data_IF_331780511334
#
_entry.id   IF_331780511334
#
_cell.length_a   1.000
_cell.length_b   1.000
_cell.length_c   1.000
_cell.angle_alpha   90.00
_cell.angle_beta   90.00
_cell.angle_gamma   90.00
#
_symmetry.space_group_name_H-M   'P 1'
#
loop_
_entity.id
_entity.type
_entity.pdbx_description
1 polymer ?
#
# COMPACT_ATOMS: atom_id res chain seq x y z
N UNK A 1 -14.91 -8.40 1.96
CA UNK A 1 -13.55 -8.62 1.82
C UNK A 1 -13.17 -8.50 0.30
N UNK A 2 -14.36 -9.05 -1.00
CA UNK A 2 -13.47 -8.74 -2.64
C UNK A 2 -13.41 -7.56 -3.17
N UNK A 3 -14.19 -6.67 -2.25
CA UNK A 3 -14.48 -5.16 -2.70
C UNK A 3 -12.95 -4.59 -2.12
N UNK A 4 -12.68 -4.85 -0.64
CA UNK A 4 -11.32 -3.99 0.26
C UNK A 4 -10.22 -5.02 -0.41
N UNK A 5 -10.42 -5.79 -1.11
CA UNK A 5 -9.10 -6.73 -2.11
C UNK A 5 -8.86 -5.69 -3.15
N UNK A 6 -9.58 -5.81 -3.77
CA UNK A 6 -9.65 -4.94 -4.86
C UNK A 6 -8.95 -3.27 -5.23
N UNK A 7 -9.57 -2.87 -3.84
CA UNK A 7 -9.51 -1.30 -3.41
C UNK A 7 -8.31 -1.15 -2.90
N UNK A 8 -7.38 -2.15 -2.03
CA UNK A 8 -6.16 -2.18 -1.25
C UNK A 8 -4.92 -2.44 -3.01
N UNK A 9 -5.36 -3.15 -4.20
CA UNK A 9 -4.58 -3.58 -5.09
C UNK A 9 -4.64 -2.15 -5.65
N UNK A 10 -5.93 -1.77 -6.50
CA UNK A 10 -5.71 -0.13 -7.11
C UNK A 10 -4.97 0.52 -6.12
N UNK A 11 -4.99 1.22 -5.03
CA UNK A 11 -4.10 1.68 -4.27
C UNK A 11 -2.64 1.82 -4.27
N UNK A 12 -2.36 0.24 -3.89
CA UNK A 12 -1.03 -0.42 -3.96
C UNK A 12 -0.24 0.12 -5.16
N UNK A 13 -1.48 0.02 -6.32
CA UNK A 13 -0.50 -0.32 -7.42
C UNK A 13 -0.46 1.29 -7.63
N UNK A 14 -1.52 2.13 -7.88
CA UNK A 14 -1.32 3.54 -8.26
C UNK A 14 -0.44 4.09 -7.71
N UNK A 15 0.44 3.72 -6.28
CA UNK A 15 0.71 4.53 -5.42
C UNK A 15 2.36 3.87 -5.66
N UNK A 16 2.57 2.77 -5.96
CA UNK A 16 4.29 2.14 -6.21
C UNK A 16 4.14 2.34 -7.24
N UNK A 17 3.61 2.16 -8.56
CA UNK A 17 3.96 2.73 -9.90
C UNK A 17 4.81 3.86 -10.30
N UNK A 18 3.91 4.69 -9.60
CA UNK A 18 4.90 6.44 -9.62
C UNK A 18 5.91 6.22 -8.79
N UNK A 19 5.85 5.73 -7.43
CA UNK A 19 7.35 5.63 -6.87
C UNK A 19 8.12 4.73 -7.63
N UNK A 20 8.50 3.88 -8.10
CA UNK A 20 9.14 3.47 -8.38
C UNK A 20 9.38 3.84 -10.26
N UNK A 21 8.69 4.51 -10.87
CA UNK A 21 9.54 5.17 -11.90
C UNK A 21 9.86 6.78 -11.61
N UNK A 22 9.68 7.42 -10.58
CA UNK A 22 10.33 8.20 -9.54
C UNK A 22 11.89 7.67 -9.33
N UNK A 23 11.47 6.68 -9.00
CA UNK A 23 12.83 6.09 -8.52
C UNK A 23 13.71 5.90 -9.84
N UNK A 24 13.34 5.68 -10.74
CA UNK A 24 14.03 5.11 -11.90
C UNK A 24 15.17 6.49 -12.48
N UNK A 25 13.85 7.17 -12.52
CA UNK A 25 14.43 8.67 -13.09
C UNK A 25 16.00 9.34 -12.03
N UNK A 26 15.34 9.10 -10.87
CA UNK A 26 16.76 9.37 -9.78
C UNK A 26 18.09 8.89 -10.51
N UNK A 27 18.23 7.27 -10.35
CA UNK A 27 18.95 6.03 -10.81
C UNK A 27 19.71 6.96 -11.76
N UNK A 28 18.97 7.67 -13.02
CA UNK A 28 19.44 7.98 -14.44
C UNK A 28 20.21 9.63 -14.30
N UNK A 29 19.40 10.08 -13.91
CA UNK A 29 19.64 11.36 -13.61
C UNK A 29 20.13 12.12 -12.22
N UNK A 30 20.17 11.57 -11.00
CA UNK A 30 20.91 11.74 -9.84
C UNK A 30 19.88 12.75 -9.61
N UNK A 31 19.02 13.53 -10.00
CA UNK A 31 18.27 14.55 -9.69
C UNK A 31 17.38 14.20 -8.16
N UNK A 32 17.97 15.09 -7.00
CA UNK A 32 17.33 14.69 -5.55
C UNK A 32 15.87 14.71 -5.61
N UNK A 33 15.55 15.85 -6.46
CA UNK A 33 13.59 16.03 -6.33
C UNK A 33 13.23 14.85 -6.93
N UNK A 34 13.74 13.69 -7.49
CA UNK A 34 12.64 13.02 -8.01
C UNK A 34 12.89 11.73 -7.19
N UNK A 35 13.82 11.59 -6.21
CA UNK A 35 14.14 10.82 -4.72
C UNK A 35 13.32 11.19 -3.65
N UNK A 36 13.14 13.05 -3.74
CA UNK A 36 12.09 13.06 -2.71
C UNK A 36 10.29 12.98 -2.99
N UNK A 37 10.37 12.89 -4.55
CA UNK A 37 9.16 12.02 -4.90
C UNK A 37 8.65 10.96 -4.43
N UNK A 38 9.57 10.05 -4.53
CA UNK A 38 9.62 8.68 -4.64
C UNK A 38 9.65 8.08 -3.17
N UNK A 39 10.55 9.00 -2.56
CA UNK A 39 10.52 8.37 -1.15
C UNK A 39 8.71 8.74 -0.63
N UNK A 40 8.51 10.11 -0.55
CA UNK A 40 6.56 10.37 -0.18
C UNK A 40 5.84 9.45 -0.76
N UNK A 41 6.04 8.90 -1.67
CA UNK A 41 4.68 8.03 -2.20
C UNK A 41 5.31 6.61 -1.73
N UNK A 42 6.52 6.05 -1.30
CA UNK A 42 7.10 5.15 -0.85
C UNK A 42 6.48 4.49 0.79
N UNK A 43 6.54 5.72 1.08
CA UNK A 43 5.88 6.21 2.95
C UNK A 43 4.79 6.10 2.94
N UNK A 44 4.05 6.46 2.11
CA UNK A 44 2.58 6.51 2.22
C UNK A 44 1.92 4.97 1.66
N UNK A 45 2.89 4.24 0.79
CA UNK A 45 2.01 3.07 0.07
C UNK A 45 2.94 1.93 1.38
N UNK A 46 3.94 2.07 2.20
CA UNK A 46 4.17 1.79 2.78
C UNK A 46 3.01 1.56 4.12
N UNK A 47 3.06 2.54 4.34
CA UNK A 47 2.07 2.90 5.50
C UNK A 47 0.77 2.64 5.53
N UNK A 48 0.18 2.63 4.10
CA UNK A 48 -1.56 2.81 3.64
C UNK A 48 -1.37 0.80 3.88
N UNK A 49 -0.40 0.30 3.34
CA UNK A 49 -0.57 -1.11 2.77
C UNK A 49 -0.34 -1.96 4.20
N UNK A 50 0.23 -1.77 5.51
CA UNK A 50 0.52 -2.07 6.75
C UNK A 50 -0.83 -1.87 7.87
N UNK A 51 -1.64 -0.87 7.12
CA UNK A 51 -3.28 -0.48 7.64
C UNK A 51 -3.66 -1.31 7.15
N UNK A 52 -3.86 -1.69 5.92
CA UNK A 52 -4.81 -2.17 5.31
C UNK A 52 -4.80 -3.49 5.52
N UNK A 53 -3.60 -4.44 5.25
CA UNK A 53 -3.24 -5.53 6.01
C UNK A 53 -3.55 -6.25 7.29
N UNK A 54 -3.38 -4.85 8.62
CA UNK A 54 -3.87 -5.21 9.56
C UNK A 54 -5.16 -5.54 9.32
N UNK A 55 -5.97 -4.39 9.15
CA UNK A 55 -7.94 -4.17 9.19
C UNK A 55 -8.00 -5.87 8.71
N UNK A 56 -7.50 -5.97 7.61
CA UNK A 56 -8.16 -7.39 6.89
C UNK A 56 -7.92 -8.71 7.75
N UNK A 57 -6.42 -8.65 8.27
CA UNK A 57 -6.51 -9.49 9.43
C UNK A 57 -7.30 -10.08 10.94
N UNK A 58 -7.61 -8.72 11.26
CA UNK A 58 -8.29 -8.44 12.09
C UNK A 58 -9.54 -8.71 12.21
N UNK A 59 -10.31 -7.75 10.76
CA UNK A 59 -11.31 -8.19 10.34
C UNK A 59 -12.12 -9.64 10.20
N UNK A 60 -10.91 -10.53 9.70
CA UNK A 60 -11.18 -11.88 9.83
C UNK A 60 -11.14 -12.48 10.52
N UNK A 61 -10.82 -11.54 12.19
CA UNK A 61 -10.39 -12.59 13.32
C UNK A 61 -11.53 -12.19 13.56
N UNK A 62 -12.19 -11.34 13.94
CA UNK A 62 -13.49 -10.71 14.69
C UNK A 62 -14.54 -11.52 13.57
N UNK A 63 -14.81 -11.58 12.30
CA UNK A 63 -15.80 -12.35 11.96
C UNK A 63 -15.84 -13.48 12.45
N UNK A 64 -14.61 -14.90 12.33
CA UNK A 64 -14.15 -16.00 12.69
C UNK A 64 -15.04 -16.19 13.91
N UNK A 65 -14.75 -15.51 15.27
CA UNK A 65 -14.84 -15.36 16.43
C UNK A 65 -16.33 -15.32 16.27
N UNK A 66 -17.15 -14.59 15.69
CA UNK A 66 -18.73 -14.17 15.88
C UNK A 66 -19.23 -15.29 15.00
N UNK A 67 -18.78 -15.83 14.21
CA UNK A 67 -19.46 -17.43 13.46
C UNK A 67 -19.00 -18.94 14.46
N UNK A 68 -17.92 -18.28 15.49
CA UNK A 68 -17.63 -19.44 16.63
C UNK A 68 -19.11 -19.13 17.73
N UNK A 69 -18.99 -17.43 18.23
CA UNK A 69 -20.04 -17.62 19.12
C UNK A 69 -21.54 -17.82 18.87
N UNK A 70 -21.85 -17.80 17.81
CA UNK A 70 -23.68 -17.65 16.83
C UNK A 70 -23.57 -19.04 16.20
#
# INVERSE_FOLDING_TARGET
>A
MRFFYWFMVVVMTSTLLPSALYMGIYVFTGADEALDRARKLWNFLRAFTLLGFNITVWGHVAVGLWQLAH
#
